data_IF_165052196806
#
_entry.id   IF_165052196806
#
_cell.length_a   1.000
_cell.length_b   1.000
_cell.length_c   1.000
_cell.angle_alpha   90.00
_cell.angle_beta   90.00
_cell.angle_gamma   90.00
#
_symmetry.space_group_name_H-M   'P 1'
#
loop_
_entity.id
_entity.type
_entity.pdbx_description
1 polymer ?
#
# COMPACT_ATOMS: atom_id res chain seq x y z
N UNK A 1 12.58 -12.84 3.33
CA UNK A 1 13.38 -13.45 2.61
C UNK A 1 14.85 -12.88 2.83
N UNK A 2 15.57 -12.07 2.20
CA UNK A 2 17.05 -11.88 2.27
C UNK A 2 17.37 -11.55 4.10
N UNK A 3 16.66 -10.93 5.12
CA UNK A 3 16.75 -11.25 6.50
C UNK A 3 16.47 -12.09 7.09
N UNK A 4 16.10 -13.29 6.16
CA UNK A 4 16.22 -14.64 7.18
C UNK A 4 16.97 -15.28 6.57
N UNK A 5 17.55 -15.41 5.13
CA UNK A 5 18.75 -15.97 4.95
C UNK A 5 20.04 -15.12 5.52
N UNK A 6 19.99 -14.31 6.42
CA UNK A 6 21.55 -13.52 6.77
C UNK A 6 21.09 -14.10 8.40
N UNK A 7 20.37 -13.70 9.14
CA UNK A 7 20.61 -14.21 10.77
C UNK A 7 20.78 -15.08 10.67
N UNK A 8 21.50 -14.85 11.68
CA UNK A 8 22.02 -16.35 12.45
C UNK A 8 23.08 -16.88 11.35
N UNK A 9 23.79 -16.12 9.97
CA UNK A 9 25.08 -16.48 9.17
C UNK A 9 26.04 -16.01 9.89
N UNK A 10 27.04 -17.09 9.74
CA UNK A 10 29.08 -16.51 10.30
C UNK A 10 29.07 -15.43 9.47
N UNK A 11 29.50 -14.33 10.00
CA UNK A 11 30.05 -12.71 9.25
C UNK A 11 28.63 -12.07 9.19
N UNK A 12 28.14 -12.15 10.01
CA UNK A 12 26.84 -11.04 9.81
C UNK A 12 26.15 -10.87 11.60
N UNK A 13 26.72 -11.40 12.58
CA UNK A 13 26.40 -11.24 13.33
C UNK A 13 26.39 -10.11 14.19
N UNK A 14 27.26 -8.89 13.62
CA UNK A 14 27.16 -6.94 14.01
C UNK A 14 26.10 -6.53 13.18
N UNK A 15 25.59 -7.50 12.66
CA UNK A 15 24.16 -6.69 11.56
C UNK A 15 22.65 -6.95 12.49
N UNK A 16 22.93 -8.16 13.15
CA UNK A 16 21.47 -8.96 13.71
C UNK A 16 20.63 -8.22 14.27
N UNK A 17 21.08 -7.31 14.86
CA UNK A 17 20.07 -6.02 15.69
C UNK A 17 19.05 -5.03 14.43
N UNK A 18 19.75 -4.38 13.84
CA UNK A 18 19.31 -4.12 12.49
C UNK A 18 18.57 -5.47 11.39
N UNK A 19 19.09 -6.34 11.41
CA UNK A 19 18.23 -7.20 10.50
C UNK A 19 16.75 -7.67 10.88
N UNK A 20 16.88 -7.83 12.59
CA UNK A 20 15.83 -8.27 13.20
C UNK A 20 14.50 -7.25 13.25
N UNK A 21 15.22 -5.72 13.46
CA UNK A 21 14.26 -4.56 13.50
C UNK A 21 14.05 -4.62 11.77
N UNK A 22 14.51 -4.23 10.22
CA UNK A 22 14.22 -5.36 9.05
C UNK A 22 13.04 -5.49 9.00
N UNK A 23 13.11 -7.52 9.52
CA UNK A 23 12.12 -8.07 9.75
C UNK A 23 11.43 -7.99 10.12
N UNK A 24 10.70 -7.38 11.65
CA UNK A 24 9.88 -7.00 12.15
C UNK A 24 8.70 -5.70 11.20
N UNK A 25 9.69 -4.66 10.73
CA UNK A 25 8.76 -3.59 9.72
C UNK A 25 8.72 -4.00 8.30
N UNK A 26 9.32 -4.82 7.80
CA UNK A 26 8.66 -5.65 6.53
C UNK A 26 7.37 -6.98 7.15
N UNK A 27 7.54 -7.21 7.79
CA UNK A 27 6.25 -8.25 8.65
C UNK A 27 5.14 -7.60 8.57
N UNK A 28 5.26 -6.20 9.24
CA UNK A 28 4.09 -5.37 9.90
C UNK A 28 3.82 -4.36 8.53
N UNK A 29 3.90 -4.09 7.57
CA UNK A 29 3.48 -3.89 6.05
C UNK A 29 3.51 -4.42 5.45
N UNK A 30 3.69 -6.15 5.39
CA UNK A 30 3.07 -7.29 4.46
C UNK A 30 1.84 -7.27 5.08
N UNK A 31 1.57 -7.65 6.30
CA UNK A 31 0.29 -7.53 7.07
C UNK A 31 -0.53 -6.61 6.54
N UNK A 32 -0.43 -5.34 6.85
CA UNK A 32 -1.11 -3.97 6.81
C UNK A 32 -1.62 -3.99 4.78
N UNK A 33 -0.75 -3.99 4.06
CA UNK A 33 -1.08 -3.87 2.52
C UNK A 33 -1.41 -4.90 2.50
N UNK A 34 -1.58 -6.58 2.99
CA UNK A 34 -2.65 -7.30 2.79
C UNK A 34 -3.99 -6.78 2.95
N UNK A 35 -4.48 -6.54 3.90
CA UNK A 35 -5.64 -5.75 4.55
C UNK A 35 -5.77 -4.54 3.54
N UNK A 36 -5.13 -3.75 3.05
CA UNK A 36 -5.60 -2.93 2.31
C UNK A 36 -5.83 -3.33 0.91
N UNK A 37 -5.89 -4.64 0.79
CA UNK A 37 -5.77 -5.46 -0.42
C UNK A 37 -7.54 -5.58 -0.54
N UNK A 38 -8.61 -5.80 0.55
CA UNK A 38 -9.47 -6.35 1.53
C UNK A 38 -10.38 -4.58 1.17
N UNK A 39 -9.84 -3.67 1.51
CA UNK A 39 -9.51 -2.51 1.85
C UNK A 39 -10.28 -2.10 0.47
N UNK A 40 -9.38 -2.15 -0.07
CA UNK A 40 -9.74 -1.37 -1.72
C UNK A 40 -10.89 -1.89 -2.44
N UNK A 41 -11.20 -3.35 -2.17
CA UNK A 41 -12.10 -4.38 -2.96
C UNK A 41 -13.30 -3.14 -2.23
N UNK A 42 -13.88 -3.46 -0.68
CA UNK A 42 -14.51 -2.76 0.11
C UNK A 42 -14.85 -0.93 -0.75
N UNK A 43 -13.60 -0.56 -0.76
CA UNK A 43 -13.64 0.60 -0.99
C UNK A 43 -14.21 0.91 -2.41
N UNK A 44 -14.30 0.47 -3.62
CA UNK A 44 -14.63 0.30 -4.81
C UNK A 44 -15.99 -0.06 -5.03
N UNK A 45 -16.55 -1.64 -3.79
CA UNK A 45 -18.26 -1.86 -3.72
C UNK A 45 -18.90 -0.68 -3.55
N UNK A 46 -18.00 0.09 -2.62
CA UNK A 46 -19.11 1.29 -2.31
C UNK A 46 -19.23 2.74 -2.85
N UNK A 47 -18.06 2.95 -3.70
CA UNK A 47 -18.02 3.50 -4.78
C UNK A 47 -19.08 3.35 -5.74
N UNK A 48 -19.19 1.95 -6.36
CA UNK A 48 -20.08 1.46 -7.08
C UNK A 48 -21.50 1.77 -6.53
N UNK A 49 -22.14 1.07 -5.22
CA UNK A 49 -23.38 1.28 -4.57
C UNK A 49 -23.77 2.93 -4.53
N UNK A 50 -23.02 3.94 -4.28
CA UNK A 50 -23.52 5.26 -4.10
C UNK A 50 -23.65 5.62 -6.02
N UNK A 51 -23.21 5.54 -6.73
CA UNK A 51 -23.12 5.55 -7.89
C UNK A 51 -25.05 5.13 -8.44
N UNK A 52 -25.21 3.52 -7.93
CA UNK A 52 -26.44 3.05 -8.19
C UNK A 52 -27.37 3.85 -7.30
N UNK A 53 -26.91 3.89 -6.41
CA UNK A 53 -28.35 4.91 -5.68
C UNK A 53 -29.19 5.92 -6.43
N UNK A 54 -30.49 5.35 -6.31
CA UNK A 54 -31.63 6.45 -6.87
C UNK A 54 -31.21 7.81 -6.29
N UNK A 55 -31.57 8.70 -7.02
CA UNK A 55 -31.70 10.18 -6.72
C UNK A 55 -32.93 10.75 -5.83
N UNK A 56 -32.85 10.97 -4.38
CA UNK A 56 -33.41 11.21 -3.49
C UNK A 56 -34.93 11.24 -3.76
N UNK A 57 -35.04 10.01 -2.57
CA UNK A 57 -36.36 9.59 -2.22
C UNK A 57 -36.18 9.56 -0.74
N UNK A 58 -35.42 10.02 -0.26
CA UNK A 58 -35.76 9.66 1.32
C UNK A 58 -34.88 10.86 2.26
N UNK A 59 -35.54 11.13 3.30
CA UNK A 59 -35.30 11.88 4.45
C UNK A 59 -34.39 12.17 5.21
N UNK A 60 -33.48 11.59 5.09
CA UNK A 60 -31.86 11.73 6.22
C UNK A 60 -30.80 11.91 5.24
N UNK A 61 -30.82 13.09 4.47
CA UNK A 61 -30.54 14.44 4.94
C UNK A 61 -28.43 14.01 4.13
N UNK A 62 -28.25 13.17 3.33
CA UNK A 62 -26.96 13.61 2.13
C UNK A 62 -27.74 13.39 0.94
N UNK A 63 -27.35 14.34 -0.34
CA UNK A 63 -27.64 14.03 -2.04
C UNK A 63 -26.90 12.99 -2.06
N UNK A 64 -27.35 12.13 -3.41
CA UNK A 64 -26.68 11.09 -3.94
C UNK A 64 -25.22 11.53 -4.31
N UNK A 65 -25.17 13.11 -4.84
CA UNK A 65 -23.92 13.61 -4.75
C UNK A 65 -22.97 13.97 -3.82
N UNK A 66 -23.10 13.75 -2.62
CA UNK A 66 -22.45 14.29 -1.60
C UNK A 66 -22.06 12.63 -0.92
N UNK A 67 -22.59 11.46 -1.27
CA UNK A 67 -22.63 10.40 -0.97
C UNK A 67 -21.07 10.02 -2.22
N UNK A 68 -21.08 10.24 -3.49
CA UNK A 68 -20.67 9.77 -3.89
C UNK A 68 -19.19 10.25 -4.29
N UNK A 69 -19.21 11.78 -3.72
CA UNK A 69 -18.14 12.29 -2.97
C UNK A 69 -17.20 11.64 -1.91
N UNK A 70 -17.67 11.32 -0.80
CA UNK A 70 -17.70 10.58 0.56
C UNK A 70 -16.61 9.21 -0.44
N UNK A 71 -17.34 8.49 -0.81
CA UNK A 71 -17.17 7.05 -1.16
C UNK A 71 -15.63 7.31 -2.32
N UNK A 72 -15.54 8.36 -2.81
CA UNK A 72 -14.21 8.22 -3.81
C UNK A 72 -13.24 9.27 -2.82
N UNK A 73 -13.76 9.53 -2.12
CA UNK A 73 -12.90 10.20 -1.11
C UNK A 73 -12.00 9.04 -0.05
N UNK A 74 -12.73 8.04 0.08
CA UNK A 74 -12.18 6.61 0.79
C UNK A 74 -11.50 5.84 0.16
N UNK A 75 -11.84 5.72 -1.00
CA UNK A 75 -11.22 5.38 -2.24
C UNK A 75 -9.79 5.66 -2.85
N UNK A 76 -9.55 7.04 -2.50
CA UNK A 76 -8.27 7.31 -2.82
C UNK A 76 -7.58 7.36 -1.44
N UNK A 77 -8.16 7.23 -0.02
CA UNK A 77 -7.05 7.22 0.97
C UNK A 77 -6.41 5.53 1.54
N UNK A 78 -6.78 4.52 0.38
CA UNK A 78 -6.59 3.11 0.44
C UNK A 78 -5.56 3.31 -0.51
N UNK A 79 -5.37 3.49 -1.79
CA UNK A 79 -4.22 3.86 -2.50
C UNK A 79 -3.05 4.54 -1.99
N UNK A 80 -3.39 5.82 -1.60
CA UNK A 80 -2.47 6.48 -0.94
C UNK A 80 -1.78 6.00 0.23
N UNK A 81 -2.20 5.00 1.27
CA UNK A 81 -1.22 3.94 2.43
C UNK A 81 -0.56 3.02 1.46
N UNK A 82 -0.71 2.57 0.67
CA UNK A 82 -0.50 1.49 -0.43
C UNK A 82 1.08 2.22 -1.41
N UNK A 83 1.05 3.19 -1.63
CA UNK A 83 1.66 4.14 -1.88
C UNK A 83 2.98 4.57 -1.18
N UNK A 84 2.37 5.00 -0.08
CA UNK A 84 2.93 5.13 1.19
C UNK A 84 4.02 3.92 1.60
N UNK A 85 3.64 3.01 2.47
CA UNK A 85 4.10 1.76 2.66
C UNK A 85 5.11 0.98 1.25
N UNK A 86 4.49 1.03 0.19
CA UNK A 86 5.50 0.93 -0.71
C UNK A 86 6.86 1.71 -0.96
N UNK A 87 6.99 2.71 -0.40
CA UNK A 87 7.76 3.76 -0.38
C UNK A 87 8.98 3.15 0.66
N UNK A 88 8.30 2.98 2.29
CA UNK A 88 9.00 2.27 2.93
C UNK A 88 9.64 0.69 2.96
N UNK A 89 8.95 0.22 1.85
CA UNK A 89 9.30 -1.00 1.73
C UNK A 89 10.60 -0.94 0.76
N UNK A 90 10.78 -0.02 -0.17
CA UNK A 90 12.02 0.32 -1.45
C UNK A 90 13.10 0.33 -0.14
N UNK A 91 13.03 1.44 0.73
CA UNK A 91 13.98 2.22 1.88
C UNK A 91 14.83 0.98 2.34
N UNK A 92 13.36 0.09 2.55
CA UNK A 92 13.93 -1.72 3.57
C UNK A 92 14.80 -2.54 2.71
N UNK A 93 14.50 -2.44 1.32
CA UNK A 93 14.74 -3.16 0.47
C UNK A 93 16.62 -2.59 0.06
N UNK A 94 16.66 -1.48 -0.15
CA UNK A 94 17.73 -1.25 -0.13
C UNK A 94 18.53 -0.92 1.11
N UNK A 95 18.10 -0.87 2.19
CA UNK A 95 19.15 -1.57 3.19
C UNK A 95 19.44 -2.82 3.68
N UNK A 96 18.36 -3.71 3.16
CA UNK A 96 18.92 -4.73 3.21
C UNK A 96 20.02 -5.53 2.22
N UNK A 97 19.64 -4.72 1.02
CA UNK A 97 20.54 -4.80 0.15
C UNK A 97 22.23 -4.88 0.21
N UNK A 98 22.49 -3.74 1.29
CA UNK A 98 23.87 -3.63 1.97
C UNK A 98 23.85 -4.27 2.65
N UNK A 99 23.16 -4.54 3.49
CA UNK A 99 23.54 -5.46 5.20
C UNK A 99 23.39 -6.73 5.72
N UNK A 100 22.61 -7.37 4.47
CA UNK A 100 21.96 -8.72 4.16
C UNK A 100 23.09 -9.61 3.19
N UNK A 101 22.35 -10.82 3.10
CA UNK A 101 23.43 -12.05 2.62
C UNK A 101 23.84 -11.28 1.42
N UNK A 102 24.87 -11.08 1.25
CA UNK A 102 25.35 -11.04 -0.49
C UNK A 102 24.94 -12.05 -1.72
N UNK A 103 24.83 -13.20 -1.28
CA UNK A 103 24.20 -14.22 -2.10
C UNK A 103 22.85 -13.96 -2.78
N UNK A 104 21.65 -13.10 -1.54
CA UNK A 104 20.95 -12.89 -1.73
C UNK A 104 20.41 -11.24 -2.19
N UNK A 105 21.19 -10.98 -2.65
CA UNK A 105 21.41 -9.33 -2.99
C UNK A 105 19.99 -9.16 -4.30
N UNK A 106 20.24 -10.17 -5.27
CA UNK A 106 19.20 -9.81 -6.05
C UNK A 106 17.56 -10.31 -5.88
N UNK A 107 17.60 -10.37 -4.62
CA UNK A 107 16.15 -10.33 -3.89
C UNK A 107 15.95 -8.92 -3.39
N UNK A 108 17.02 -8.56 -2.78
CA UNK A 108 16.60 -7.32 -2.30
C UNK A 108 16.75 -6.26 -3.45
N UNK A 109 17.01 -6.66 -4.41
CA UNK A 109 16.72 -5.66 -5.59
C UNK A 109 15.63 -6.13 -6.29
N UNK A 110 15.10 -6.97 -6.51
CA UNK A 110 13.69 -7.65 -6.87
C UNK A 110 12.42 -6.36 -6.14
N UNK A 111 12.97 -7.25 -4.83
CA UNK A 111 11.81 -6.13 -3.71
C UNK A 111 12.06 -4.64 -3.87
N UNK A 112 12.85 -4.19 -4.51
CA UNK A 112 12.90 -2.33 -4.57
C UNK A 112 11.69 -2.36 -5.53
N UNK A 113 12.34 -3.24 -6.74
CA UNK A 113 11.75 -2.92 -8.07
C UNK A 113 10.03 -3.05 -7.97
N UNK A 114 9.38 -4.34 -7.17
CA UNK A 114 7.91 -4.25 -7.04
C UNK A 114 8.08 -3.35 -6.23
N UNK A 115 8.15 -2.71 -4.89
CA UNK A 115 8.17 -1.89 -4.31
C UNK A 115 7.51 -0.35 -4.86
N UNK A 116 8.65 -0.27 -6.02
CA UNK A 116 8.14 0.87 -7.25
C UNK A 116 7.03 0.53 -8.01
N UNK A 117 6.83 -0.39 -8.44
CA UNK A 117 5.75 -0.48 -9.07
C UNK A 117 4.61 -0.73 -8.94
N UNK A 118 4.13 -1.03 -7.21
CA UNK A 118 3.39 -0.93 -6.34
C UNK A 118 2.98 0.09 -6.09
N UNK A 119 4.30 1.26 -5.90
CA UNK A 119 3.76 3.06 -5.63
C UNK A 119 3.36 3.80 -6.33
N UNK A 120 3.83 3.30 -8.37
CA UNK A 120 3.30 3.95 -9.36
C UNK A 120 1.90 3.40 -9.73
N UNK A 121 1.47 2.04 -9.31
CA UNK A 121 0.08 1.34 -9.55
C UNK A 121 -1.03 2.27 -8.79
N UNK A 122 -0.56 2.26 -7.24
CA UNK A 122 -1.17 2.74 -6.45
C UNK A 122 -1.80 4.62 -6.59
N UNK A 123 -0.67 5.42 -7.43
CA UNK A 123 -0.63 6.67 -8.19
C UNK A 123 -1.89 6.58 -9.07
N UNK A 124 -1.88 5.57 -9.89
CA UNK A 124 -2.95 5.83 -10.70
C UNK A 124 -4.53 5.24 -10.43
N UNK A 125 -4.05 4.59 -9.39
CA UNK A 125 -5.59 4.62 -8.55
C UNK A 125 -6.12 5.70 -7.58
N UNK A 126 -5.15 6.80 -7.11
CA UNK A 126 -5.44 7.87 -6.58
C UNK A 126 -5.73 9.01 -7.76
N UNK A 127 -5.35 9.02 -8.87
CA UNK A 127 -5.64 10.15 -9.81
C UNK A 127 -6.58 9.65 -10.46
N UNK A 128 -7.72 8.59 -10.88
CA UNK A 128 -8.48 8.12 -11.47
C UNK A 128 -9.50 8.56 -10.38
N UNK A 129 -9.72 8.49 -9.22
CA UNK A 129 -10.42 8.89 -8.18
C UNK A 129 -10.66 9.78 -7.82
N UNK A 130 -9.52 10.81 -7.79
CA UNK A 130 -9.55 12.13 -7.71
C UNK A 130 -10.10 12.98 -9.12
N UNK A 131 -9.59 12.20 -10.30
CA UNK A 131 -10.22 12.93 -10.91
C UNK A 131 -11.97 12.78 -11.49
N UNK A 132 -12.19 11.99 -11.01
CA UNK A 132 -13.75 11.76 -10.64
C UNK A 132 -14.59 12.41 -9.97
N UNK A 133 -13.64 12.85 -8.81
CA UNK A 133 -14.04 13.67 -7.63
C UNK A 133 -14.32 15.03 -8.16
N UNK A 134 -12.84 15.67 -9.13
CA UNK A 134 -13.35 17.03 -8.94
C UNK A 134 -13.97 16.73 -10.31
N UNK A 135 -14.59 16.23 -10.89
CA UNK A 135 -15.62 16.31 -11.99
C UNK A 135 -17.11 16.52 -10.95
N UNK A 136 -17.09 15.77 -9.84
CA UNK A 136 -18.10 16.38 -9.26
C UNK A 136 -18.48 17.82 -8.61
N UNK A 137 -17.45 18.46 -8.39
CA UNK A 137 -17.52 19.97 -8.32
C UNK A 137 -18.55 20.85 -8.79
#
# INVERSE_FOLDING_TARGET
>A
MVVNLTIGKKGYEDKEKILLKIAKDTGEIKKRLSVLAEDDAKAYQKVMEAYKAKSDTSITGTSRKENIKKTLKYAIEVPMEVRKLSHELEELGYRVSKVGNKNAVSDGRVAIHLARAAAKSALENIKINKLALVKLG
#
